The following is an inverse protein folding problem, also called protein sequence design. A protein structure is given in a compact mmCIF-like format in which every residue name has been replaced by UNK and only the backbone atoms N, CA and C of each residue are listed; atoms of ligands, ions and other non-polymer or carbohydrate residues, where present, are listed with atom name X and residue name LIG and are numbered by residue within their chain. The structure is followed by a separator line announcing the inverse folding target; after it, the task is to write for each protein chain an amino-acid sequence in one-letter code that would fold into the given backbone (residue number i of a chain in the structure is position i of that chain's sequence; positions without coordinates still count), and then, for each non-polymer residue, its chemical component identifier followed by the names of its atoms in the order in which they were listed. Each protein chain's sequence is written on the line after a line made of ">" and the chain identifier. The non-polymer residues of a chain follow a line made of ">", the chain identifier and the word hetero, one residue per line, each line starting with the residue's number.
data_IF_888017501663
#
_entry.id   IF_888017501663
#
_cell.length_a   1.000
_cell.length_b   1.000
_cell.length_c   1.000
_cell.angle_alpha   90.00
_cell.angle_beta   90.00
_cell.angle_gamma   90.00
#
_symmetry.space_group_name_H-M   'P 1'
#
loop_
_entity.id
_entity.type
_entity.pdbx_description
1 polymer ?
#
# COMPACT_ATOMS: atom_id res chain seq x y z
N UNK A 1 18.61 -38.22 24.24
CA UNK A 1 18.18 -36.75 23.96
C UNK A 1 17.58 -36.60 23.15
N UNK A 2 15.88 -36.81 22.57
CA UNK A 2 15.46 -36.31 21.88
C UNK A 2 15.17 -35.12 21.19
N UNK A 3 15.49 -34.45 20.89
CA UNK A 3 15.35 -32.87 20.31
C UNK A 3 14.26 -32.78 19.90
N UNK A 4 13.07 -32.74 20.69
CA UNK A 4 11.64 -32.22 20.11
C UNK A 4 12.12 -30.59 19.20
N UNK A 5 11.58 -30.88 18.12
CA UNK A 5 11.66 -30.10 17.17
C UNK A 5 10.11 -28.46 17.26
N UNK A 6 10.39 -27.51 17.34
CA UNK A 6 9.50 -26.73 17.73
C UNK A 6 8.38 -27.09 16.36
N UNK A 7 7.69 -25.71 16.93
CA UNK A 7 6.30 -26.18 15.88
C UNK A 7 6.81 -25.77 14.27
N UNK A 8 7.29 -24.98 14.46
CA UNK A 8 8.09 -24.27 12.99
C UNK A 8 9.30 -24.80 12.27
N UNK A 9 9.53 -26.08 12.58
CA UNK A 9 10.86 -27.16 12.42
C UNK A 9 10.12 -28.52 11.95
N UNK A 10 8.74 -28.98 12.49
CA UNK A 10 7.92 -29.76 12.16
C UNK A 10 7.32 -29.27 10.97
N UNK A 11 6.38 -28.01 11.11
CA UNK A 11 6.19 -27.72 9.63
C UNK A 11 6.89 -27.89 8.26
N UNK A 12 8.41 -27.23 8.50
CA UNK A 12 8.83 -27.00 7.21
C UNK A 12 9.38 -28.61 7.16
N UNK A 13 9.50 -29.67 7.99
CA UNK A 13 9.67 -31.05 7.80
C UNK A 13 8.50 -31.89 7.13
N UNK A 14 7.18 -31.14 7.67
CA UNK A 14 6.09 -31.69 7.16
C UNK A 14 5.54 -31.25 5.59
N UNK A 15 6.24 -30.01 5.14
CA UNK A 15 5.75 -29.12 3.83
C UNK A 15 6.86 -29.87 3.01
N UNK A 16 8.08 -30.43 3.43
CA UNK A 16 9.01 -30.97 2.57
C UNK A 16 8.65 -32.00 2.29
N UNK A 17 8.28 -33.09 3.04
CA UNK A 17 7.36 -34.47 2.78
C UNK A 17 6.19 -34.13 2.14
N UNK A 18 5.49 -33.48 2.06
CA UNK A 18 4.65 -33.10 1.06
C UNK A 18 4.91 -32.66 -0.21
N UNK A 19 5.32 -31.75 -0.49
CA UNK A 19 6.35 -31.73 -1.84
C UNK A 19 6.96 -32.55 -2.62
N UNK A 20 7.94 -33.30 -1.69
CA UNK A 20 8.78 -34.36 -2.17
C UNK A 20 7.71 -35.60 -3.04
N UNK A 21 6.02 -35.89 -2.19
CA UNK A 21 5.35 -36.67 -2.24
C UNK A 21 4.68 -36.38 -3.64
N UNK A 22 4.27 -35.09 -3.44
CA UNK A 22 3.79 -33.94 -4.58
C UNK A 22 4.25 -34.49 -6.01
N UNK A 23 5.67 -34.41 -5.93
CA UNK A 23 6.65 -33.83 -7.08
C UNK A 23 6.70 -35.58 -7.67
N UNK A 24 6.97 -36.47 -6.69
CA UNK A 24 7.26 -37.69 -6.71
C UNK A 24 5.61 -38.14 -7.91
N UNK A 25 4.36 -37.74 -7.54
CA UNK A 25 3.46 -38.01 -7.93
C UNK A 25 2.71 -37.50 -9.49
N UNK A 26 4.06 -36.39 -10.04
CA UNK A 26 3.49 -35.55 -10.75
C UNK A 26 2.53 -34.63 -10.74
N UNK A 27 2.13 -34.24 -9.68
CA UNK A 27 1.01 -33.73 -8.98
C UNK A 27 1.23 -31.88 -8.29
N UNK A 28 3.06 -31.92 -8.15
CA UNK A 28 3.59 -30.35 -8.17
C UNK A 28 4.90 -30.69 -8.95
N UNK A 29 5.34 -29.17 -9.46
CA UNK A 29 6.67 -29.20 -9.93
C UNK A 29 7.13 -28.21 -9.42
N UNK A 30 8.48 -28.01 -8.70
CA UNK A 30 9.01 -26.69 -7.90
C UNK A 30 9.20 -26.17 -9.12
N UNK A 31 9.43 -26.05 -10.24
CA UNK A 31 9.84 -24.68 -11.14
C UNK A 31 8.36 -24.25 -11.82
N UNK A 32 7.35 -24.52 -11.02
CA UNK A 32 6.09 -23.82 -11.49
C UNK A 32 5.80 -22.74 -10.62
N UNK A 33 6.63 -23.22 -9.56
CA UNK A 33 6.67 -21.73 -8.41
C UNK A 33 7.08 -20.35 -9.51
N UNK A 34 6.07 -19.68 -9.01
CA UNK A 34 6.34 -18.51 -9.26
C UNK A 34 5.97 -17.12 -8.56
N UNK A 35 6.90 -16.22 -8.21
CA UNK A 35 6.43 -14.79 -7.46
C UNK A 35 5.25 -14.40 -8.10
N UNK A 36 4.28 -13.96 -7.51
CA UNK A 36 3.27 -13.09 -8.38
C UNK A 36 3.21 -11.92 -8.17
N UNK A 37 4.24 -10.97 -7.91
CA UNK A 37 4.13 -9.65 -7.62
C UNK A 37 5.31 -8.95 -8.57
N UNK A 38 5.10 -7.94 -9.22
CA UNK A 38 5.62 -6.66 -9.78
C UNK A 38 5.92 -5.58 -8.78
N UNK A 39 7.32 -5.04 -8.35
CA UNK A 39 8.00 -3.93 -8.25
C UNK A 39 9.21 -3.44 -8.86
N UNK A 40 9.09 -2.00 -9.00
CA UNK A 40 9.87 -0.73 -9.88
C UNK A 40 9.78 0.60 -9.41
N UNK A 41 10.36 1.34 -9.16
CA UNK A 41 10.60 2.32 -9.28
C UNK A 41 11.00 3.70 -10.43
N UNK A 42 11.08 5.11 -10.44
CA UNK A 42 11.21 5.63 -11.73
C UNK A 42 11.50 7.05 -10.41
N UNK A 43 12.71 7.30 -11.25
CA UNK A 43 13.43 8.56 -10.74
C UNK A 43 13.91 9.77 -11.95
N UNK A 44 13.98 10.78 -11.70
CA UNK A 44 14.78 12.23 -12.14
C UNK A 44 15.79 11.89 -11.76
N UNK A 45 16.99 11.93 -12.25
CA UNK A 45 18.61 11.54 -12.07
C UNK A 45 18.96 13.12 -11.71
N UNK A 46 18.31 14.48 -12.51
CA UNK A 46 18.59 15.48 -11.77
C UNK A 46 18.10 15.79 -10.54
N UNK A 47 16.91 15.20 -10.00
CA UNK A 47 16.31 15.91 -8.73
C UNK A 47 15.31 16.32 -9.08
N UNK A 48 14.69 16.81 -10.46
CA UNK A 48 13.83 17.91 -10.34
C UNK A 48 12.19 17.25 -10.49
N UNK A 49 11.24 17.62 -9.68
CA UNK A 49 10.44 16.61 -10.00
C UNK A 49 8.81 17.01 -10.91
N UNK A 50 9.05 16.08 -11.66
CA UNK A 50 8.42 15.80 -13.25
C UNK A 50 6.93 15.30 -13.01
N UNK A 51 5.93 15.45 -13.75
CA UNK A 51 4.29 15.07 -13.91
C UNK A 51 4.36 13.39 -14.44
N UNK A 52 5.98 13.49 -15.16
CA UNK A 52 6.37 12.04 -16.17
C UNK A 52 6.33 10.78 -15.64
N UNK A 53 7.15 11.68 -14.33
CA UNK A 53 7.86 10.56 -13.52
C UNK A 53 6.11 9.44 -12.78
N UNK A 54 5.32 10.48 -12.33
CA UNK A 54 4.09 9.32 -11.89
C UNK A 54 3.19 8.54 -12.85
N UNK A 55 3.37 9.52 -14.47
CA UNK A 55 2.72 8.95 -15.74
C UNK A 55 3.43 7.58 -15.79
N UNK A 56 4.38 7.22 -16.11
CA UNK A 56 5.21 6.63 -16.10
C UNK A 56 5.43 5.28 -15.21
N UNK A 57 5.21 5.69 -13.70
CA UNK A 57 4.59 4.78 -12.80
C UNK A 57 3.51 4.17 -12.85
N UNK A 58 2.27 4.99 -13.14
CA UNK A 58 0.95 4.40 -13.46
C UNK A 58 1.37 3.76 -14.63
N UNK A 59 1.99 4.03 -15.51
CA UNK A 59 2.40 3.36 -17.31
C UNK A 59 2.56 1.88 -16.88
N UNK A 60 3.92 1.65 -15.82
CA UNK A 60 4.54 0.09 -15.30
C UNK A 60 3.24 -0.30 -14.84
N UNK A 61 2.48 -0.07 -13.98
CA UNK A 61 1.67 -0.61 -12.97
C UNK A 61 0.22 -1.30 -14.24
N UNK A 62 -0.02 -0.12 -15.60
CA UNK A 62 -0.83 -1.28 -16.19
C UNK A 62 -0.03 -2.25 -17.18
N UNK A 63 1.47 -2.87 -17.11
CA UNK A 63 1.91 -3.80 -17.58
C UNK A 63 2.31 -5.35 -16.87
N UNK A 64 1.56 -4.95 -15.16
CA UNK A 64 2.11 -5.90 -14.47
C UNK A 64 1.05 -7.21 -14.49
N UNK A 65 -0.45 -6.94 -15.11
CA UNK A 65 -1.32 -7.83 -14.79
C UNK A 65 -1.28 -9.18 -14.98
N UNK A 66 -0.41 -9.21 -16.10
CA UNK A 66 0.29 -11.09 -16.21
C UNK A 66 0.88 -11.74 -15.01
N UNK A 67 1.17 -11.01 -14.11
CA UNK A 67 1.81 -11.76 -12.85
C UNK A 67 0.91 -11.43 -11.58
N UNK A 68 -0.58 -10.19 -11.50
CA UNK A 68 -0.86 -10.73 -10.52
C UNK A 68 -1.99 -11.62 -10.56
N UNK A 69 -2.64 -12.05 -9.13
CA UNK A 69 -3.40 -13.07 -9.31
C UNK A 69 -5.32 -11.81 -9.40
N UNK A 70 -5.86 -12.28 -10.46
CA UNK A 70 -6.82 -11.71 -11.67
C UNK A 70 -7.93 -12.79 -10.44
N UNK A 71 -8.97 -12.03 -9.52
CA UNK A 71 -10.02 -13.19 -9.49
C UNK A 71 -10.83 -13.33 -10.68
N UNK A 72 -12.07 -14.24 -10.76
CA UNK A 72 -12.97 -14.16 -12.15
C UNK A 72 -13.50 -13.30 -12.26
N UNK A 73 -14.02 -12.25 -11.31
CA UNK A 73 -15.41 -11.19 -11.41
C UNK A 73 -14.44 -9.42 -12.11
N UNK A 74 -13.24 -10.14 -12.76
CA UNK A 74 -12.50 -9.45 -13.48
C UNK A 74 -12.29 -7.90 -12.58
N UNK A 75 -12.24 -8.01 -11.51
CA UNK A 75 -12.50 -6.17 -10.48
C UNK A 75 -11.31 -6.53 -9.53
N UNK A 76 -11.58 -7.97 -8.93
CA UNK A 76 -10.38 -8.04 -7.37
C UNK A 76 -9.50 -8.93 -7.97
N UNK A 77 -8.41 -7.90 -7.17
CA UNK A 77 -6.93 -8.02 -6.98
C UNK A 77 -6.50 -7.96 -5.75
N UNK A 78 -4.87 -8.92 -5.47
CA UNK A 78 -4.61 -8.76 -4.47
C UNK A 78 -4.31 -7.39 -3.65
N UNK A 79 -3.55 -6.26 -4.88
CA UNK A 79 -3.39 -5.46 -4.01
C UNK A 79 -2.13 -4.48 -4.92
N UNK A 80 -2.54 -3.44 -5.33
CA UNK A 80 -1.49 -2.65 -6.44
C UNK A 80 -1.05 -1.09 -5.67
N UNK A 81 -0.09 -0.10 -5.65
CA UNK A 81 0.20 1.20 -5.30
C UNK A 81 1.21 1.74 -5.64
N UNK A 82 1.20 3.16 -5.62
CA UNK A 82 1.91 3.88 -6.29
C UNK A 82 2.70 4.84 -4.74
N UNK A 83 3.87 4.73 -4.86
CA UNK A 83 4.39 5.61 -3.76
C UNK A 83 4.73 7.13 -4.54
N UNK A 84 4.84 8.11 -4.23
CA UNK A 84 5.08 9.46 -4.42
C UNK A 84 5.10 10.36 -3.08
N UNK A 85 6.31 11.61 -3.57
CA UNK A 85 6.50 12.56 -2.57
C UNK A 85 4.76 13.49 -2.67
N UNK A 86 4.51 14.34 -1.54
CA UNK A 86 3.55 14.70 -1.42
C UNK A 86 3.90 16.10 -2.37
N UNK A 87 2.27 15.73 -3.42
CA UNK A 87 2.31 17.28 -4.08
C UNK A 87 1.67 18.47 -3.76
N UNK A 88 2.96 19.15 -3.43
CA UNK A 88 3.13 20.54 -2.18
C UNK A 88 1.89 21.34 -3.26
N UNK A 89 2.00 21.75 -4.52
CA UNK A 89 1.04 22.16 -5.03
C UNK A 89 0.15 22.09 -4.57
N UNK A 90 -0.71 21.01 -5.31
CA UNK A 90 -2.27 20.66 -5.01
C UNK A 90 -2.80 20.59 -3.41
N UNK A 91 -1.88 20.32 -2.64
CA UNK A 91 -2.35 20.42 -1.09
C UNK A 91 -2.22 21.81 -0.63
N UNK A 92 -1.34 22.60 -1.12
CA UNK A 92 -1.29 24.39 -0.78
C UNK A 92 -2.31 25.00 -1.47
N UNK A 93 -3.08 24.69 -2.78
CA UNK A 93 -4.27 24.92 -2.86
C UNK A 93 -5.59 24.17 -2.49
N UNK A 94 -6.13 23.04 -2.30
CA UNK A 94 -6.79 22.95 -1.38
C UNK A 94 -7.01 23.74 0.46
N UNK A 95 -5.92 23.73 0.66
CA UNK A 95 -5.94 24.66 1.92
C UNK A 95 -6.48 26.03 1.85
N UNK A 96 -6.03 26.28 0.65
CA UNK A 96 -6.48 28.31 0.31
C UNK A 96 -8.14 27.99 -0.14
N UNK A 97 -8.93 26.53 -0.59
CA UNK A 97 -9.52 26.89 -1.18
C UNK A 97 -10.97 26.74 0.31
N UNK A 98 -10.16 26.24 1.30
CA UNK A 98 -10.79 25.79 2.58
C UNK A 98 -11.04 27.01 3.14
N UNK A 99 -10.18 28.65 2.80
CA UNK A 99 -9.87 29.53 3.36
C UNK A 99 -9.23 29.84 4.02
N UNK A 100 -7.96 29.46 4.27
CA UNK A 100 -6.27 29.11 4.94
C UNK A 100 -5.51 29.59 4.33
N UNK A 101 -4.65 31.06 4.67
CA UNK A 101 -3.36 31.31 3.92
C UNK A 101 -2.16 29.59 3.87
N UNK A 102 -2.06 29.34 2.81
CA UNK A 102 -1.23 28.11 2.46
C UNK A 102 0.57 28.66 2.94
N UNK A 103 1.09 28.24 3.81
CA UNK A 103 2.25 28.34 4.28
C UNK A 103 3.26 28.16 3.85
N UNK A 104 4.19 28.53 3.61
CA UNK A 104 5.89 28.95 3.16
C UNK A 104 6.71 27.53 3.22
N UNK A 105 6.66 26.84 4.18
CA UNK A 105 7.51 25.60 4.33
C UNK A 105 6.43 24.44 3.79
N UNK A 106 6.86 23.31 3.38
CA UNK A 106 5.90 21.74 3.20
C UNK A 106 4.96 22.07 4.14
N UNK A 107 3.59 21.04 3.82
CA UNK A 107 2.88 20.66 4.11
C UNK A 107 3.02 19.14 4.38
N UNK A 108 2.63 18.61 5.52
CA UNK A 108 2.63 16.83 5.92
C UNK A 108 1.39 16.52 5.35
N UNK A 109 0.85 15.68 5.34
CA UNK A 109 0.12 14.60 4.94
C UNK A 109 0.16 13.35 5.58
N UNK A 110 -1.26 12.72 6.10
CA UNK A 110 -1.46 11.32 6.92
C UNK A 110 -2.70 10.92 5.90
N UNK A 111 -2.02 9.86 4.84
CA UNK A 111 -3.08 8.46 4.22
C UNK A 111 -3.08 7.92 5.24
N UNK A 112 -4.92 7.74 5.66
CA UNK A 112 -5.27 6.93 6.47
C UNK A 112 -6.61 6.24 5.99
N UNK A 113 -6.91 5.22 6.79
CA UNK A 113 -8.16 4.13 6.11
C UNK A 113 -8.54 4.03 7.62
N UNK A 114 -9.91 4.13 7.80
CA UNK A 114 -10.59 4.22 8.91
C UNK A 114 -11.77 3.75 9.02
N UNK A 115 -12.05 2.94 10.21
CA UNK A 115 -13.57 2.32 10.12
C UNK A 115 -14.76 2.33 9.31
N UNK A 116 -15.20 2.01 8.30
CA UNK A 116 -15.97 2.36 7.39
C UNK A 116 -17.79 2.71 7.71
N UNK A 117 -17.60 1.37 8.58
CA UNK A 117 -19.24 1.22 9.29
C UNK A 117 -19.71 1.65 10.57
N UNK A 118 -18.67 1.92 11.44
CA UNK A 118 -19.13 2.40 12.74
C UNK A 118 -18.24 3.81 12.63
N UNK A 119 -19.34 4.76 13.07
CA UNK A 119 -19.11 6.33 12.72
C UNK A 119 -18.37 6.32 14.20
N UNK A 120 -19.00 5.87 15.51
CA UNK A 120 -18.63 6.16 16.82
C UNK A 120 -16.69 5.36 16.36
N UNK A 121 -16.33 4.80 16.29
CA UNK A 121 -15.11 4.15 15.91
C UNK A 121 -14.22 4.80 14.92
N UNK A 122 -15.15 5.35 13.77
CA UNK A 122 -14.35 6.55 13.18
C UNK A 122 -14.08 7.42 13.48
N UNK A 123 -14.83 8.57 14.59
CA UNK A 123 -14.53 9.50 15.14
C UNK A 123 -13.76 9.27 16.63
N UNK A 124 -13.31 7.94 16.95
CA UNK A 124 -12.83 7.82 18.07
C UNK A 124 -11.18 7.68 17.04
N UNK A 125 -11.29 7.18 15.91
CA UNK A 125 -9.71 6.93 15.43
C UNK A 125 -9.33 8.73 15.12
N UNK A 126 -10.37 9.49 14.44
CA UNK A 126 -10.05 10.43 14.56
C UNK A 126 -9.05 11.46 15.61
N UNK A 127 -9.83 11.13 16.48
CA UNK A 127 -9.63 11.95 18.00
C UNK A 127 -7.84 11.46 18.14
N UNK A 128 -7.58 10.08 18.06
CA UNK A 128 -6.39 9.53 18.36
C UNK A 128 -5.48 10.36 17.35
N UNK A 129 -5.65 10.46 16.29
CA UNK A 129 -4.56 10.91 15.45
C UNK A 129 -4.55 12.08 15.47
N UNK A 130 -5.59 13.16 16.07
CA UNK A 130 -5.65 14.88 15.87
C UNK A 130 -5.12 14.91 17.44
N UNK A 131 -4.95 14.23 18.52
CA UNK A 131 -4.69 14.30 19.75
C UNK A 131 -2.95 14.22 19.63
N UNK A 132 -2.48 13.27 18.82
CA UNK A 132 -0.93 12.76 18.92
C UNK A 132 -0.43 13.73 17.81
N UNK A 133 -1.08 14.43 16.86
CA UNK A 133 -0.11 15.22 15.89
C UNK A 133 -0.21 16.77 17.13
N UNK A 134 -1.08 17.00 17.85
CA UNK A 134 -1.37 18.11 18.61
C UNK A 134 -0.54 18.20 19.84
N UNK A 135 -0.04 17.32 20.21
CA UNK A 135 0.81 16.53 21.54
C UNK A 135 2.33 17.06 21.12
N UNK A 136 2.79 17.33 19.55
CA UNK A 136 3.57 17.85 19.22
C UNK A 136 3.73 18.66 18.65
N UNK A 137 2.44 19.71 19.16
CA UNK A 137 2.33 21.04 18.66
C UNK A 137 2.67 21.75 17.04
N UNK A 138 2.07 20.68 16.66
CA UNK A 138 1.40 20.84 14.83
C UNK A 138 0.25 21.20 14.82
N UNK A 139 -0.08 21.74 13.24
CA UNK A 139 -0.93 22.52 13.18
C UNK A 139 -1.86 21.67 12.52
N UNK A 140 -3.34 21.41 12.28
CA UNK A 140 -4.57 20.71 11.58
C UNK A 140 -4.98 21.48 10.66
N UNK A 141 -4.67 21.40 9.47
CA UNK A 141 -5.89 22.40 8.87
C UNK A 141 -6.86 21.85 8.37
N UNK A 142 -7.43 20.46 8.58
CA UNK A 142 -8.43 19.41 8.50
C UNK A 142 -8.46 18.36 7.56
N UNK A 143 -9.17 17.65 7.62
CA UNK A 143 -9.46 16.15 7.28
C UNK A 143 -9.70 16.40 5.60
N UNK A 144 -9.57 15.38 4.80
CA UNK A 144 -10.07 15.48 2.91
C UNK A 144 -10.42 14.33 2.74
N UNK A 145 -11.68 14.04 2.47
CA UNK A 145 -12.12 12.60 2.09
C UNK A 145 -11.34 12.39 0.80
N UNK A 146 -11.03 11.29 0.52
CA UNK A 146 -10.60 10.91 -0.63
C UNK A 146 -11.34 10.75 -1.83
N UNK A 147 -11.21 11.28 -2.95
CA UNK A 147 -12.46 11.12 -4.02
C UNK A 147 -11.83 9.58 -4.86
N UNK A 148 -12.45 8.31 -4.20
CA UNK A 148 -12.83 7.46 -5.07
C UNK A 148 -13.66 7.13 -6.06
N UNK A 149 -13.37 6.11 -7.02
CA UNK A 149 -14.61 5.19 -7.55
C UNK A 149 -14.18 3.74 -7.21
N UNK A 150 -15.53 3.41 -6.97
CA UNK A 150 -15.91 2.03 -6.12
C UNK A 150 -16.79 1.35 -7.72
N UNK A 151 -17.07 1.54 -8.18
CA UNK A 151 -17.81 1.00 -9.70
C UNK A 151 -16.64 0.17 -10.37
#
# INVERSE_FOLDING_TARGET
>A
MTTELNQGEQFVADFRANAAALTTANAYNPEDEHDACGVGFIAAIDGKPRRSVVEKGIEALKAVWHRGAVDADGKTGDGAGIQRRVPQKFFKDHVKVIGHRAPDNKLAVGQVFLPRISLDAQEACRCIVETEILRFGYYIYGWRQVPINVD
#
